data_IF_805838607272
#
_entry.id   IF_805838607272
#
_cell.length_a   1.000
_cell.length_b   1.000
_cell.length_c   1.000
_cell.angle_alpha   90.00
_cell.angle_beta   90.00
_cell.angle_gamma   90.00
#
_symmetry.space_group_name_H-M   'P 1'
#
loop_
_entity.id
_entity.type
_entity.pdbx_description
1 polymer ?
#
# COMPACT_ATOMS: atom_id res chain seq x y z
N UNK A 1 25.88 36.39 -36.57
CA UNK A 1 26.33 35.18 -36.69
C UNK A 1 25.48 34.47 -35.31
N UNK A 2 25.00 33.29 -36.03
CA UNK A 2 23.81 32.57 -34.76
C UNK A 2 24.86 32.07 -33.93
N UNK A 3 24.48 31.80 -32.94
CA UNK A 3 25.26 30.72 -31.57
C UNK A 3 24.42 29.83 -32.06
N UNK A 4 25.29 28.86 -32.38
CA UNK A 4 24.92 27.11 -32.51
C UNK A 4 24.49 26.48 -30.95
N UNK A 5 23.15 26.42 -31.09
CA UNK A 5 23.26 25.36 -29.46
C UNK A 5 23.41 24.17 -29.45
N UNK A 6 24.82 23.73 -29.02
CA UNK A 6 25.03 22.27 -28.86
C UNK A 6 24.39 21.87 -27.35
N UNK A 7 24.11 20.58 -27.36
CA UNK A 7 23.41 19.73 -26.09
C UNK A 7 22.16 20.05 -25.66
N UNK A 8 20.68 20.35 -26.38
CA UNK A 8 19.56 19.83 -26.22
C UNK A 8 19.22 18.63 -26.13
N UNK A 9 19.58 18.07 -27.03
CA UNK A 9 20.04 16.47 -26.72
C UNK A 9 19.82 15.93 -25.52
N UNK A 10 20.82 16.08 -25.23
CA UNK A 10 21.49 15.32 -23.79
C UNK A 10 20.89 16.27 -22.79
N UNK A 11 20.42 17.35 -22.73
CA UNK A 11 19.30 18.01 -21.62
C UNK A 11 18.30 17.34 -21.70
N UNK A 12 17.26 17.11 -22.72
CA UNK A 12 16.23 16.10 -22.92
C UNK A 12 16.18 14.64 -22.21
N UNK A 13 17.45 13.67 -22.65
CA UNK A 13 17.66 12.48 -22.32
C UNK A 13 17.89 12.43 -20.32
N UNK A 14 18.61 13.73 -20.38
CA UNK A 14 18.72 13.64 -18.97
C UNK A 14 17.69 14.16 -17.92
N UNK A 15 16.46 14.99 -18.80
CA UNK A 15 15.34 15.16 -18.11
C UNK A 15 14.56 14.16 -17.88
N UNK A 16 14.23 13.48 -19.06
CA UNK A 16 13.37 12.40 -19.24
C UNK A 16 14.38 11.26 -18.21
N UNK A 17 15.45 10.93 -17.97
CA UNK A 17 15.64 10.17 -16.91
C UNK A 17 15.07 10.05 -15.69
N UNK A 18 15.19 11.93 -15.10
CA UNK A 18 14.79 12.55 -13.52
C UNK A 18 13.44 12.56 -13.39
N UNK A 19 12.74 12.89 -14.65
CA UNK A 19 11.12 12.31 -14.78
C UNK A 19 10.55 11.03 -14.26
N UNK A 20 11.29 10.35 -15.13
CA UNK A 20 10.92 8.77 -14.87
C UNK A 20 11.68 8.25 -13.45
N UNK A 21 12.96 8.73 -12.90
CA UNK A 21 12.74 8.52 -11.38
C UNK A 21 12.05 9.08 -10.51
N UNK A 22 11.56 10.37 -10.71
CA UNK A 22 10.41 11.06 -9.97
C UNK A 22 8.99 9.88 -9.80
N UNK A 23 8.13 9.63 -10.80
CA UNK A 23 7.74 9.15 -11.61
C UNK A 23 7.91 7.59 -10.29
N UNK A 24 8.53 6.68 -10.42
CA UNK A 24 8.91 5.74 -9.62
C UNK A 24 9.34 5.78 -8.29
N UNK A 25 9.57 6.94 -7.69
CA UNK A 25 9.79 7.27 -6.20
C UNK A 25 8.33 8.03 -5.96
N UNK A 26 7.63 8.18 -6.89
CA UNK A 26 6.24 8.36 -6.18
C UNK A 26 5.01 7.25 -6.72
N UNK A 27 5.28 6.99 -7.51
CA UNK A 27 4.21 5.24 -7.54
C UNK A 27 5.06 4.27 -6.07
N UNK A 28 5.95 4.42 -5.96
CA UNK A 28 6.45 3.66 -4.71
C UNK A 28 5.62 4.17 -2.95
N UNK A 29 5.55 5.18 -3.35
CA UNK A 29 4.94 6.20 -2.22
C UNK A 29 3.71 6.30 -2.15
N UNK A 30 2.61 6.38 -3.02
CA UNK A 30 1.90 6.11 -3.27
C UNK A 30 1.35 4.60 -2.83
N UNK A 31 1.95 4.07 -3.48
CA UNK A 31 1.57 2.70 -2.72
C UNK A 31 1.67 2.27 -1.52
N UNK A 32 2.93 2.74 -0.76
CA UNK A 32 2.87 2.42 0.83
C UNK A 32 1.92 3.63 1.34
N UNK A 33 1.36 4.88 1.01
CA UNK A 33 0.02 5.39 1.69
C UNK A 33 -1.32 4.48 1.69
N UNK A 34 -1.46 3.57 0.19
CA UNK A 34 -2.90 2.98 -0.15
C UNK A 34 -2.23 1.58 0.88
N UNK A 35 -0.89 1.26 1.39
CA UNK A 35 -0.98 0.10 2.25
C UNK A 35 -1.43 0.78 3.56
N UNK A 36 -0.90 1.70 4.31
CA UNK A 36 -1.03 2.55 5.43
C UNK A 36 -2.33 2.53 5.46
N UNK A 37 -3.32 3.05 4.78
CA UNK A 37 -4.64 3.42 4.84
C UNK A 37 -5.33 1.96 5.25
N UNK A 38 -5.26 1.43 4.08
CA UNK A 38 -5.61 -0.33 4.19
C UNK A 38 -5.50 -1.13 5.54
N UNK A 39 -4.19 -1.28 5.45
CA UNK A 39 -3.55 -1.55 6.86
C UNK A 39 -4.09 -1.25 8.25
N UNK A 40 -4.13 0.59 8.20
CA UNK A 40 -4.90 0.66 9.43
C UNK A 40 -6.50 0.25 9.71
N UNK A 41 -7.20 0.55 8.60
CA UNK A 41 -8.51 0.15 8.79
C UNK A 41 -8.42 -1.49 9.12
N UNK A 42 -7.94 -2.56 8.61
CA UNK A 42 -7.70 -4.01 8.74
C UNK A 42 -7.23 -4.02 10.39
N UNK A 43 -6.58 -3.48 10.97
CA UNK A 43 -6.05 -3.31 12.62
C UNK A 43 -7.05 -3.11 13.27
N UNK A 44 -8.48 -2.52 13.01
CA UNK A 44 -9.29 -2.16 13.44
C UNK A 44 -10.44 -3.25 13.84
N UNK A 45 -10.20 -4.02 12.47
CA UNK A 45 -11.25 -5.16 12.39
C UNK A 45 -10.59 -6.37 12.63
N UNK A 46 -9.44 -6.47 13.20
CA UNK A 46 -8.39 -7.38 13.77
C UNK A 46 -8.70 -7.50 15.09
N UNK A 47 -9.59 -8.92 15.63
CA UNK A 47 -9.17 -9.46 17.20
C UNK A 47 -8.17 -9.13 17.83
N UNK A 48 -8.41 -9.11 19.31
CA UNK A 48 -7.84 -8.78 20.53
C UNK A 48 -8.00 -9.84 20.95
N UNK A 49 -6.69 -10.82 21.49
CA UNK A 49 -6.88 -11.42 22.67
C UNK A 49 -5.45 -11.26 23.83
N UNK A 50 -4.03 -11.31 23.04
CA UNK A 50 -3.30 -11.15 23.62
C UNK A 50 -2.37 -10.13 22.91
N UNK A 51 -2.85 -9.08 22.04
CA UNK A 51 -2.24 -8.46 20.98
C UNK A 51 -1.19 -9.05 20.11
N UNK A 52 -1.11 -10.58 20.26
CA UNK A 52 0.12 -10.99 19.36
C UNK A 52 -0.43 -10.82 17.87
N UNK A 53 -1.49 -10.79 17.34
CA UNK A 53 -1.92 -11.03 15.94
C UNK A 53 -2.29 -9.83 15.61
N UNK A 54 -2.25 -8.55 16.61
CA UNK A 54 -2.35 -7.36 15.72
C UNK A 54 -0.76 -6.66 15.74
N UNK A 55 0.07 -6.86 16.25
CA UNK A 55 1.17 -6.91 16.49
C UNK A 55 2.38 -7.27 15.32
N UNK A 56 1.64 -8.48 14.71
CA UNK A 56 2.28 -9.74 13.94
C UNK A 56 1.90 -8.78 11.87
N UNK A 57 1.32 -7.45 12.29
CA UNK A 57 0.65 -6.95 11.01
C UNK A 57 1.81 -6.78 9.99
N UNK A 58 2.46 -7.08 8.82
CA UNK A 58 3.39 -6.16 8.25
C UNK A 58 3.07 -6.07 6.70
N UNK A 59 3.68 -5.15 6.36
CA UNK A 59 3.79 -4.16 4.81
C UNK A 59 5.03 -5.18 3.85
N UNK A 60 4.38 -5.41 2.63
CA UNK A 60 5.52 -5.29 2.22
C UNK A 60 5.39 -4.85 0.43
N UNK A 61 6.51 -4.23 -0.42
CA UNK A 61 6.37 -4.09 -1.27
C UNK A 61 7.40 -4.11 -2.40
N UNK A 62 6.85 -4.81 -3.49
CA UNK A 62 7.58 -5.51 -4.48
C UNK A 62 8.07 -4.79 -5.65
N UNK A 63 8.75 -4.72 -6.41
CA UNK A 63 8.94 -4.07 -7.83
C UNK A 63 9.73 -5.24 -8.40
N UNK A 64 8.60 -5.71 -9.48
CA UNK A 64 9.61 -6.86 -10.38
C UNK A 64 9.72 -6.48 -11.80
N UNK A 65 10.48 -5.10 -11.98
CA UNK A 65 10.33 -3.85 -13.36
C UNK A 65 9.67 -3.48 -13.56
N UNK A 66 8.57 -4.19 -14.09
CA UNK A 66 7.29 -4.21 -14.90
C UNK A 66 5.85 -3.46 -14.14
N UNK A 67 6.03 -4.31 -12.59
CA UNK A 67 4.61 -4.19 -12.03
C UNK A 67 5.35 -4.29 -10.19
N UNK A 68 4.57 -3.06 -9.78
CA UNK A 68 4.45 -2.68 -8.48
C UNK A 68 3.49 -3.86 -7.64
N UNK A 69 4.09 -4.17 -6.74
CA UNK A 69 3.16 -5.38 -5.86
C UNK A 69 3.03 -5.17 -4.36
N UNK A 70 2.07 -4.31 -3.46
CA UNK A 70 1.95 -4.07 -2.59
C UNK A 70 1.08 -5.30 -1.53
N UNK A 71 1.31 -5.47 -0.87
CA UNK A 71 0.54 -7.02 0.52
C UNK A 71 0.65 -6.66 1.71
N UNK A 72 -0.18 -6.80 2.65
CA UNK A 72 -0.08 -6.63 3.63
C UNK A 72 -0.65 -7.79 4.14
N UNK A 73 -0.02 -8.20 5.49
CA UNK A 73 -0.76 -10.03 6.29
C UNK A 73 -0.12 -9.68 7.56
N UNK A 74 -0.06 -10.89 8.09
CA UNK A 74 -0.17 -11.19 9.55
C UNK A 74 1.24 -12.16 9.63
N UNK A 75 2.19 -11.94 10.35
CA UNK A 75 2.93 -13.22 10.61
C UNK A 75 2.71 -14.16 11.71
N UNK A 76 1.42 -13.70 12.26
CA UNK A 76 0.77 -14.79 13.17
C UNK A 76 0.53 -16.16 12.89
N UNK A 77 1.05 -17.44 12.50
CA UNK A 77 0.62 -18.12 11.72
C UNK A 77 -1.63 -18.99 12.05
N UNK A 78 -1.93 -18.34 13.18
CA UNK A 78 -2.97 -18.51 13.68
C UNK A 78 -4.00 -17.61 12.96
N UNK A 79 -3.30 -16.44 12.20
CA UNK A 79 -4.25 -15.36 11.43
C UNK A 79 -5.29 -15.90 10.06
N UNK A 80 -4.61 -17.26 10.12
CA UNK A 80 -5.65 -17.64 8.55
C UNK A 80 -6.95 -17.78 9.56
N UNK A 81 -7.20 -18.72 10.99
CA UNK A 81 -8.33 -19.00 11.77
C UNK A 81 -8.95 -18.56 11.86
N UNK A 82 -8.54 -17.20 12.03
CA UNK A 82 -8.85 -15.94 12.94
C UNK A 82 -9.46 -15.33 11.62
N UNK A 83 -8.88 -14.98 10.62
CA UNK A 83 -9.38 -14.63 9.52
C UNK A 83 -10.62 -15.15 9.04
N UNK A 84 -10.99 -16.30 8.03
CA UNK A 84 -11.36 -17.45 8.05
C UNK A 84 -13.03 -17.04 8.21
N UNK A 85 -13.74 -16.73 7.65
CA UNK A 85 -15.59 -16.72 7.91
C UNK A 85 -16.79 -18.46 8.52
N UNK A 86 -15.57 -19.40 8.14
CA UNK A 86 -16.38 -20.33 8.31
C UNK A 86 -15.66 -21.35 10.01
N UNK A 87 -14.67 -20.32 10.28
CA UNK A 87 -14.33 -21.03 11.10
C UNK A 87 -14.75 -19.93 12.35
N UNK A 88 -16.05 -20.28 13.47
CA UNK A 88 -17.01 -19.76 14.49
C UNK A 88 -15.62 -19.57 15.70
N UNK A 89 -16.16 -18.18 15.83
CA UNK A 89 -14.67 -17.66 17.21
C UNK A 89 -16.07 -16.36 18.19
N UNK A 90 -15.96 -16.52 19.04
CA UNK A 90 -16.16 -15.11 19.84
C UNK A 90 -15.27 -14.09 19.73
N UNK A 91 -15.71 -12.85 19.75
CA UNK A 91 -14.38 -11.77 19.66
C UNK A 91 -14.66 -10.84 20.91
N UNK A 92 -13.67 -10.51 22.02
CA UNK A 92 -13.67 -9.63 22.67
C UNK A 92 -14.14 -8.41 22.64
N UNK A 93 -13.79 -8.18 21.12
CA UNK A 93 -13.15 -6.47 20.81
C UNK A 93 -14.81 -6.31 20.20
N UNK A 94 -15.49 -5.34 20.28
CA UNK A 94 -16.91 -5.27 19.65
C UNK A 94 -16.63 -4.91 17.48
N UNK A 95 -15.69 -4.13 17.54
CA UNK A 95 -15.34 -3.78 15.99
C UNK A 95 -14.35 -5.10 15.48
N UNK A 96 -14.37 -6.31 15.89
CA UNK A 96 -13.40 -7.44 15.45
C UNK A 96 -14.82 -8.11 14.12
N UNK A 97 -14.02 -8.52 12.96
CA UNK A 97 -14.76 -9.09 11.70
C UNK A 97 -13.46 -9.74 11.70
N UNK A 98 -14.91 -11.35 11.31
CA UNK A 98 -13.69 -12.25 10.14
C UNK A 98 -13.80 -11.46 8.41
N UNK A 99 -12.59 -11.70 8.08
CA UNK A 99 -12.21 -11.48 6.89
C UNK A 99 -11.81 -10.12 6.89
N UNK A 100 -10.94 -9.88 8.37
CA UNK A 100 -10.64 -8.63 8.69
C UNK A 100 -9.92 -7.61 7.78
N UNK A 101 -8.93 -8.30 6.72
CA UNK A 101 -8.03 -7.56 5.42
C UNK A 101 -8.90 -7.01 4.20
N UNK A 102 -9.70 -8.04 4.02
CA UNK A 102 -10.45 -7.82 2.89
C UNK A 102 -11.41 -6.97 3.42
N UNK A 103 -12.16 -6.42 4.59
CA UNK A 103 -13.01 -5.90 4.85
C UNK A 103 -12.63 -4.46 5.24
N UNK A 104 -11.40 -4.42 5.56
CA UNK A 104 -10.51 -3.34 5.83
C UNK A 104 -10.41 -2.46 5.09
N UNK A 105 -9.67 -3.04 3.79
CA UNK A 105 -9.62 -2.60 2.04
C UNK A 105 -10.46 -2.22 1.85
N UNK A 106 -11.75 -2.89 1.80
CA UNK A 106 -12.69 -2.46 0.65
C UNK A 106 -13.48 -0.94 1.28
N UNK A 107 -13.71 -1.40 3.04
CA UNK A 107 -14.23 0.16 3.14
C UNK A 107 -13.53 1.61 2.84
N UNK A 108 -12.07 1.56 3.08
CA UNK A 108 -11.27 2.60 3.06
C UNK A 108 -10.88 2.42 1.51
N UNK A 109 -11.75 1.75 0.60
CA UNK A 109 -11.54 1.46 -1.46
C UNK A 109 -11.50 3.09 -1.85
N UNK A 110 -12.17 3.95 -1.66
CA UNK A 110 -12.46 5.47 -2.22
C UNK A 110 -11.38 6.30 -1.15
N UNK A 111 -11.04 5.81 0.00
CA UNK A 111 -9.66 6.77 0.44
C UNK A 111 -8.30 6.43 -0.04
N UNK A 112 -8.26 5.30 -0.24
CA UNK A 112 -6.97 4.88 -0.79
C UNK A 112 -6.54 5.43 -2.43
N UNK A 113 -7.90 5.03 -2.98
CA UNK A 113 -8.09 5.29 -4.51
C UNK A 113 -7.98 7.22 -4.61
N UNK A 114 -8.52 7.72 -3.54
CA UNK A 114 -7.97 9.33 -3.56
C UNK A 114 -6.51 9.40 -3.25
N UNK A 115 -5.83 8.91 -2.33
CA UNK A 115 -4.41 8.80 -1.61
C UNK A 115 -3.30 9.03 -2.74
N UNK A 116 -3.80 7.68 -3.95
CA UNK A 116 -2.98 7.31 -4.78
C UNK A 116 -3.22 8.76 -5.66
N UNK A 117 -4.25 8.80 -6.17
CA UNK A 117 -4.14 9.84 -6.94
C UNK A 117 -3.53 11.17 -6.78
N UNK A 118 -3.51 11.92 -5.39
CA UNK A 118 -3.35 12.76 -4.79
C UNK A 118 -1.59 12.68 -5.19
N UNK A 119 -0.97 11.57 -4.80
CA UNK A 119 0.55 11.46 -4.64
C UNK A 119 0.90 11.38 -6.18
N UNK A 120 -0.02 10.42 -7.26
CA UNK A 120 0.21 10.48 -9.10
C UNK A 120 0.46 12.22 -9.02
N UNK A 121 -0.43 12.87 -8.74
CA UNK A 121 -0.95 14.32 -9.37
C UNK A 121 -0.08 15.13 -9.21
N UNK A 122 0.78 15.02 -8.24
CA UNK A 122 2.19 16.08 -7.72
C UNK A 122 2.57 16.62 -8.93
N UNK A 123 2.76 16.10 -10.26
CA UNK A 123 3.76 16.75 -10.93
C UNK A 123 3.19 17.65 -11.71
#
# INVERSE_FOLDING_TARGET
MGVKVTGIREAKTKLNALIGDIRGRKVVRAMYKALYIGSAQAALYTPIDTATLINSQFRDVRFDGVRLTGRVGYSANYAVYVHDPKVKQNFRRATAKKEFLKRGFNEVRAQIDKAVMEELKSL
#
